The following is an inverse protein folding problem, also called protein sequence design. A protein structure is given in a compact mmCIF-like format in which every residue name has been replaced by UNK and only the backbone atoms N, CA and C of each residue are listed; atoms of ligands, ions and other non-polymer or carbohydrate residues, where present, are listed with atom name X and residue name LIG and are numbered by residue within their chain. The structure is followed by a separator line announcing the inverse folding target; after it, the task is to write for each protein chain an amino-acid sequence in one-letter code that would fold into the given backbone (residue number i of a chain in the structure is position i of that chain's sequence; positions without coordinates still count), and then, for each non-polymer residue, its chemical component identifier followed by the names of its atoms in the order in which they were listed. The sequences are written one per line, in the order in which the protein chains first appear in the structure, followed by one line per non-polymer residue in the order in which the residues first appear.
data_IF_068469145675
#
_entry.id   IF_068469145675
#
_cell.length_a   1.000
_cell.length_b   1.000
_cell.length_c   1.000
_cell.angle_alpha   90.00
_cell.angle_beta   90.00
_cell.angle_gamma   90.00
#
_symmetry.space_group_name_H-M   'P 1'
#
loop_
_entity.id
_entity.type
_entity.pdbx_description
1 polymer ?
#
# COMPACT_ATOMS: atom_id res chain seq x y z
N UNK A 1 16.55 16.47 12.47
CA UNK A 1 15.15 15.54 12.86
C UNK A 1 14.64 15.34 11.75
N UNK A 2 14.18 14.14 10.85
CA UNK A 2 12.84 14.14 9.66
C UNK A 2 11.32 14.05 10.56
N UNK A 3 10.72 14.91 10.31
CA UNK A 3 9.21 14.96 10.58
C UNK A 3 8.73 13.38 9.95
N UNK A 4 7.93 12.85 11.02
CA UNK A 4 7.04 11.56 10.51
C UNK A 4 5.56 12.28 9.42
N UNK A 5 5.83 11.44 8.69
CA UNK A 5 4.70 11.49 7.53
C UNK A 5 3.27 10.23 7.65
N UNK A 6 2.34 10.46 7.29
CA UNK A 6 1.55 9.72 7.44
C UNK A 6 1.35 9.72 5.94
N UNK A 7 1.19 7.75 6.01
CA UNK A 7 1.07 7.21 4.11
C UNK A 7 -0.38 6.40 4.73
N UNK A 8 -1.23 6.11 3.68
CA UNK A 8 -2.27 5.07 3.44
C UNK A 8 -2.00 3.85 2.63
N UNK A 9 -1.47 2.70 2.96
CA UNK A 9 -1.82 0.86 2.28
C UNK A 9 -3.38 1.09 2.25
N UNK A 10 -3.92 1.25 1.01
CA UNK A 10 -4.98 0.85 0.44
C UNK A 10 -5.01 -0.71 -0.27
N UNK A 11 -5.83 -1.56 0.61
CA UNK A 11 -5.74 -2.77 -0.13
C UNK A 11 -7.18 -2.59 -1.28
N UNK A 12 -6.86 -3.12 -2.18
CA UNK A 12 -7.71 -3.27 -3.39
C UNK A 12 -7.91 -5.00 -3.74
N UNK A 13 -9.57 -4.67 -4.28
CA UNK A 13 -10.04 -6.23 -4.52
C UNK A 13 -9.60 -6.54 -5.97
N UNK A 14 -10.36 -7.64 -6.47
CA UNK A 14 -9.76 -7.59 -7.92
C UNK A 14 -10.92 -6.84 -8.79
N UNK A 15 -11.55 -6.18 -8.53
CA UNK A 15 -12.46 -5.40 -8.75
C UNK A 15 -12.27 -4.03 -9.42
N UNK A 16 -10.82 -3.55 -8.19
CA UNK A 16 -10.04 -2.34 -8.35
C UNK A 16 -11.11 -1.49 -7.06
N UNK A 17 -11.82 -2.02 -6.20
CA UNK A 17 -12.59 -1.50 -5.00
C UNK A 17 -11.62 -1.36 -3.76
N UNK A 18 -11.55 -0.31 -3.25
CA UNK A 18 -10.69 -0.19 -2.06
C UNK A 18 -11.72 -1.05 -0.63
N UNK A 19 -11.12 -2.24 -0.47
CA UNK A 19 -12.05 -3.31 0.66
C UNK A 19 -11.23 -2.51 2.35
N UNK A 20 -9.96 -2.00 2.13
CA UNK A 20 -9.19 -1.69 3.36
C UNK A 20 -7.99 -0.49 3.39
N UNK A 21 -7.63 -0.34 4.44
CA UNK A 21 -6.91 0.70 4.78
C UNK A 21 -5.85 0.98 5.70
N UNK A 22 -4.63 0.53 5.51
CA UNK A 22 -3.72 0.62 6.89
C UNK A 22 -2.45 2.03 6.57
N UNK A 23 -3.09 2.94 8.42
CA UNK A 23 -2.37 3.74 8.08
C UNK A 23 -0.80 3.38 8.89
N UNK A 24 0.04 4.01 8.00
CA UNK A 24 1.49 3.99 8.11
C UNK A 24 2.23 5.54 8.59
N UNK A 25 3.37 5.36 9.58
CA UNK A 25 3.91 6.52 9.89
C UNK A 25 5.49 6.21 9.75
N UNK A 26 5.96 6.97 8.58
CA UNK A 26 7.53 6.98 8.53
C UNK A 26 7.68 7.71 8.25
N UNK A 27 9.44 8.39 8.17
CA UNK A 27 9.87 8.97 8.20
C UNK A 27 10.18 9.21 7.05
N UNK A 28 10.13 8.65 5.01
CA UNK A 28 10.45 8.93 4.15
C UNK A 28 9.15 7.74 3.25
N UNK A 29 9.24 8.19 1.95
CA UNK A 29 9.08 7.14 1.23
C UNK A 29 9.33 5.78 0.44
N UNK A 30 10.69 6.07 1.09
CA UNK A 30 11.24 4.79 0.73
C UNK A 30 10.83 3.22 1.95
N UNK A 31 10.80 4.19 3.14
CA UNK A 31 10.34 3.39 4.51
C UNK A 31 8.80 3.10 4.32
N UNK A 32 8.20 3.78 3.42
CA UNK A 32 6.84 4.03 3.67
C UNK A 32 6.79 2.52 2.63
N UNK A 33 7.31 2.00 1.50
CA UNK A 33 6.98 1.73 0.45
C UNK A 33 7.62 0.07 0.96
N UNK A 34 8.90 -0.11 1.93
CA UNK A 34 9.13 -1.30 1.95
C UNK A 34 7.73 -1.56 3.17
N UNK A 35 7.29 -0.78 4.18
CA UNK A 35 5.90 -1.43 4.97
C UNK A 35 4.86 -1.77 3.99
N UNK A 36 4.49 -0.51 2.60
CA UNK A 36 3.79 -1.55 2.31
C UNK A 36 3.84 -2.38 1.70
N UNK A 37 4.76 -3.11 0.67
CA UNK A 37 5.33 -4.22 0.49
C UNK A 37 5.52 -5.00 1.33
N UNK A 38 5.41 -5.28 2.38
CA UNK A 38 5.09 -6.54 3.47
C UNK A 38 3.57 -6.70 3.68
N UNK A 39 2.81 -5.87 2.96
CA UNK A 39 1.15 -5.78 3.10
C UNK A 39 0.57 -6.66 1.82
N UNK A 40 1.40 -7.32 0.98
CA UNK A 40 1.09 -7.73 -0.20
C UNK A 40 1.08 -9.33 -0.52
N UNK A 41 0.66 -9.72 0.94
CA UNK A 41 0.08 -10.85 0.83
C UNK A 41 -0.72 -11.63 -0.09
N UNK A 42 -2.09 -11.03 -0.25
CA UNK A 42 -3.39 -11.76 -1.13
C UNK A 42 -3.46 -10.49 -1.86
N UNK A 43 -3.30 -9.19 -1.45
CA UNK A 43 -4.25 -8.47 -2.18
C UNK A 43 -3.09 -7.01 -2.97
N UNK A 44 -3.61 -6.27 -4.28
CA UNK A 44 -2.71 -5.40 -4.16
C UNK A 44 -3.08 -4.37 -3.39
N UNK A 45 -2.23 -3.56 -3.00
CA UNK A 45 -1.78 -2.41 -2.50
C UNK A 45 -1.06 -1.07 -3.10
N UNK A 46 -1.99 -0.05 -3.04
CA UNK A 46 -1.47 1.08 -3.11
C UNK A 46 -1.08 1.77 -1.81
N UNK A 47 0.13 2.47 -2.34
CA UNK A 47 0.54 3.38 -1.27
C UNK A 47 0.34 4.73 -1.66
N UNK A 48 -0.48 5.58 -1.21
CA UNK A 48 -0.55 6.99 -0.88
C UNK A 48 -0.37 7.73 0.31
N UNK A 49 -0.01 9.16 0.02
CA UNK A 49 0.20 10.38 0.77
C UNK A 49 -0.55 11.44 0.40
N UNK A 50 -1.72 11.77 1.34
CA UNK A 50 -2.66 13.14 0.49
C UNK A 50 -3.44 12.12 -0.77
N UNK A 51 -3.22 12.79 -1.60
CA UNK A 51 -4.10 12.83 -2.75
C UNK A 51 -3.16 12.16 -3.75
N UNK A 52 -1.81 12.10 -3.44
CA UNK A 52 -0.59 11.25 -4.27
C UNK A 52 -0.26 9.91 -4.04
N UNK A 53 -0.60 9.40 -5.24
CA UNK A 53 -0.51 8.04 -4.93
C UNK A 53 1.68 7.55 -5.08
N UNK A 54 1.79 7.35 -4.13
CA UNK A 54 3.10 6.80 -4.60
C UNK A 54 4.02 5.12 -4.95
N UNK A 55 3.07 4.21 -4.67
CA UNK A 55 3.35 3.26 -5.52
C UNK A 55 1.98 2.25 -5.24
N UNK A 56 1.99 1.46 -6.50
CA UNK A 56 1.45 0.39 -5.99
C UNK A 56 2.20 -0.88 -6.42
N UNK A 57 1.82 -1.72 -5.75
CA UNK A 57 2.26 -3.56 -5.51
C UNK A 57 1.14 -4.18 -6.00
N UNK A 58 1.21 -4.97 -7.21
CA UNK A 58 0.38 -6.01 -7.48
C UNK A 58 0.21 -7.60 -6.86
N UNK A 59 -0.56 -8.39 -6.60
CA UNK A 59 -0.61 -9.47 -5.64
C UNK A 59 0.54 -10.19 -6.52
N UNK A 60 0.66 -11.66 -5.69
CA UNK A 60 1.45 -12.30 -6.61
C UNK A 60 0.17 -13.07 -8.05
N UNK A 61 0.90 -13.51 -9.38
CA UNK A 61 -0.08 -13.87 -10.42
C UNK A 61 -0.83 -15.46 -10.01
N UNK A 62 -0.14 -16.05 -8.90
CA UNK A 62 -0.90 -17.00 -8.43
C UNK A 62 -2.34 -17.39 -7.51
N UNK A 63 -2.53 -16.08 -6.97
CA UNK A 63 -3.80 -15.51 -6.10
C UNK A 63 -4.81 -15.04 -6.80
N UNK A 64 -5.14 -15.15 -7.93
CA UNK A 64 -6.18 -14.46 -8.60
C UNK A 64 -7.05 -15.28 -9.65
N UNK A 65 -6.41 -16.95 -9.22
CA UNK A 65 -7.19 -18.06 -9.36
C UNK A 65 -8.04 -18.66 -8.71
N UNK A 66 -9.19 -18.39 -8.44
CA UNK A 66 -10.29 -19.04 -7.58
C UNK A 66 -11.64 -18.91 -8.21
#
# INVERSE_FOLDING_TARGET
MGSLKHYRAFQIDPDGRVFGCVNLVCDDDEQAKREAAALVLVHRIELWRLDRRIAKFDAPPDVVRQ
#
